data_IF_185956686634
#
_entry.id   IF_185956686634
#
_cell.length_a   1.000
_cell.length_b   1.000
_cell.length_c   1.000
_cell.angle_alpha   90.00
_cell.angle_beta   90.00
_cell.angle_gamma   90.00
#
_symmetry.space_group_name_H-M   'P 1'
#
loop_
_entity.id
_entity.type
_entity.pdbx_description
1 polymer ?
#
# COMPACT_ATOMS: atom_id res chain seq x y z
N UNK A 1 19.62 -3.41 9.07
CA UNK A 1 18.50 -4.36 9.61
C UNK A 1 18.20 -4.11 10.29
N UNK A 2 17.15 -3.09 9.78
CA UNK A 2 15.61 -2.35 10.64
C UNK A 2 15.39 -4.24 10.86
N UNK A 3 15.08 -4.39 12.73
CA UNK A 3 14.00 -5.33 13.46
C UNK A 3 12.82 -4.56 13.44
N UNK A 4 11.97 -4.68 11.97
CA UNK A 4 10.97 -3.69 11.98
C UNK A 4 9.97 -5.09 12.26
N UNK A 5 9.34 -4.75 14.15
CA UNK A 5 8.12 -5.72 14.12
C UNK A 5 7.02 -6.46 13.31
N UNK A 6 6.99 -7.46 13.40
CA UNK A 6 5.99 -8.44 12.40
C UNK A 6 4.52 -7.66 12.19
N UNK A 7 4.25 -7.51 13.88
CA UNK A 7 2.86 -6.50 14.09
C UNK A 7 2.70 -5.58 13.67
N UNK A 8 3.63 -4.68 13.64
CA UNK A 8 4.09 -3.02 12.85
C UNK A 8 3.59 -3.35 11.74
N UNK A 9 4.11 -4.14 10.90
CA UNK A 9 4.08 -4.54 9.03
C UNK A 9 2.79 -4.85 9.20
N UNK A 10 1.87 -5.83 9.99
CA UNK A 10 0.67 -6.31 9.31
C UNK A 10 -0.31 -4.80 9.79
N UNK A 11 -0.04 -4.19 10.67
CA UNK A 11 -0.81 -2.86 10.93
C UNK A 11 -1.04 -2.09 9.51
N UNK A 12 0.49 -1.40 9.56
CA UNK A 12 1.37 -0.92 7.87
C UNK A 12 0.38 -1.40 6.49
N UNK A 13 0.02 -2.71 6.53
CA UNK A 13 -0.50 -3.32 5.73
C UNK A 13 -2.04 -3.31 5.92
N UNK A 14 -2.55 -3.47 7.05
CA UNK A 14 -4.20 -2.92 7.23
C UNK A 14 -4.89 -1.76 6.63
N UNK A 15 -3.57 -0.74 7.44
CA UNK A 15 -3.78 1.00 7.16
C UNK A 15 -3.73 1.08 5.11
N UNK A 16 -2.90 -0.06 4.72
CA UNK A 16 -2.80 0.28 2.99
C UNK A 16 -4.40 -0.36 2.51
N UNK A 17 -4.63 -1.29 3.23
CA UNK A 17 -5.88 -1.74 2.06
C UNK A 17 -7.01 -1.00 2.76
N UNK A 18 -7.13 -0.31 3.39
CA UNK A 18 -7.98 0.98 3.71
C UNK A 18 -8.19 1.64 2.73
N UNK A 19 -6.34 2.29 2.41
CA UNK A 19 -6.32 3.40 1.42
C UNK A 19 -6.84 3.08 -0.22
N UNK A 20 -6.73 1.96 -0.41
CA UNK A 20 -7.36 1.45 -1.91
C UNK A 20 -8.50 1.14 -1.71
N UNK A 21 -9.09 0.81 -0.70
CA UNK A 21 -10.78 0.91 -0.61
C UNK A 21 -11.28 2.02 -0.78
N UNK A 22 -10.60 2.93 0.22
CA UNK A 22 -11.07 4.35 -0.42
C UNK A 22 -10.39 4.79 -1.77
N UNK A 23 -9.74 4.62 -2.21
CA UNK A 23 -9.48 5.03 -3.79
C UNK A 23 -10.53 3.98 -4.69
N UNK A 24 -10.78 2.74 -4.49
CA UNK A 24 -11.78 2.15 -5.05
C UNK A 24 -12.96 2.73 -5.10
N UNK A 25 -13.38 3.24 -4.23
CA UNK A 25 -14.85 3.71 -3.47
C UNK A 25 -14.89 5.08 -4.46
N UNK A 26 -13.86 5.89 -3.84
CA UNK A 26 -13.85 7.25 -4.79
C UNK A 26 -14.20 7.09 -6.23
N UNK A 27 -13.29 5.68 -7.11
CA UNK A 27 -13.54 5.90 -8.13
C UNK A 27 -14.78 5.23 -9.00
N UNK A 28 -15.61 4.73 -7.67
CA UNK A 28 -16.51 3.59 -8.07
C UNK A 28 -17.95 5.11 -7.82
N UNK A 29 -17.92 6.46 -7.06
CA UNK A 29 -18.39 6.70 -6.66
C UNK A 29 -18.65 7.74 -7.55
N UNK A 30 -17.16 8.65 -8.13
CA UNK A 30 -17.07 10.07 -8.88
C UNK A 30 -17.14 9.70 -10.02
N UNK A 31 -16.67 8.50 -10.28
CA UNK A 31 -16.06 7.88 -11.50
C UNK A 31 -14.36 8.07 -11.76
N UNK A 32 -14.27 7.86 -13.36
CA UNK A 32 -12.46 8.07 -13.43
C UNK A 32 -12.66 9.25 -13.69
N UNK A 33 -11.77 10.12 -13.20
CA UNK A 33 -11.87 11.69 -13.43
C UNK A 33 -10.77 11.74 -13.98
N UNK A 34 -10.31 12.97 -14.81
CA UNK A 34 -9.36 13.16 -16.50
C UNK A 34 -8.44 13.89 -15.83
N UNK A 35 -6.98 14.09 -16.36
CA UNK A 35 -6.23 14.66 -16.50
C UNK A 35 -5.55 14.55 -15.36
N UNK A 36 -4.84 15.92 -14.41
CA UNK A 36 -4.11 15.89 -13.04
C UNK A 36 -5.22 15.63 -11.83
N UNK A 37 -6.36 15.63 -12.04
CA UNK A 37 -7.54 14.45 -10.98
C UNK A 37 -7.50 13.41 -10.83
N UNK A 38 -6.78 12.84 -12.03
CA UNK A 38 -6.58 10.96 -12.57
C UNK A 38 -5.14 10.36 -11.31
N UNK A 39 -3.96 11.36 -11.51
CA UNK A 39 -3.10 11.80 -10.49
C UNK A 39 -3.33 11.31 -9.26
N UNK A 40 -3.81 12.12 -8.90
CA UNK A 40 -4.26 12.74 -7.75
C UNK A 40 -5.91 11.36 -6.88
N UNK A 41 -5.97 10.76 -7.88
CA UNK A 41 -6.80 9.20 -7.33
C UNK A 41 -6.36 8.77 -7.67
N UNK A 42 -4.98 8.33 -8.41
CA UNK A 42 -3.87 6.80 -8.43
C UNK A 42 -3.15 6.92 -7.44
N UNK A 43 -3.23 8.26 -6.21
CA UNK A 43 -1.93 8.25 -5.63
C UNK A 43 -2.39 7.97 -4.35
N UNK A 44 -3.83 7.73 -3.81
CA UNK A 44 -4.18 6.87 -3.21
C UNK A 44 -3.79 5.46 -3.19
N UNK A 45 -2.90 4.83 -4.09
CA UNK A 45 -2.11 3.44 -3.96
C UNK A 45 -1.33 3.51 -4.30
N UNK A 46 -0.72 4.76 -3.79
CA UNK A 46 0.82 4.89 -3.32
C UNK A 46 1.36 3.83 -2.21
N UNK A 47 0.75 4.45 -1.23
CA UNK A 47 1.21 4.02 0.17
C UNK A 47 0.75 2.28 0.08
N UNK A 48 0.39 1.52 -0.37
CA UNK A 48 0.15 0.35 -0.37
C UNK A 48 0.94 -0.41 -1.50
N UNK A 49 1.75 0.05 -2.49
CA UNK A 49 2.61 -0.58 -3.47
C UNK A 49 3.95 0.17 -2.73
N UNK A 50 4.55 0.93 -2.08
CA UNK A 50 5.20 0.71 -0.87
C UNK A 50 5.47 0.39 -0.11
N UNK A 51 4.41 -0.09 0.66
CA UNK A 51 4.20 -1.14 1.95
C UNK A 51 4.50 -2.15 1.76
N UNK A 52 4.01 -2.37 0.01
CA UNK A 52 4.16 -4.30 -0.07
C UNK A 52 5.26 -4.30 -0.73
N UNK A 53 6.10 -3.04 -0.88
CA UNK A 53 7.36 -3.47 -1.33
C UNK A 53 8.44 -4.02 0.27
N UNK A 54 8.37 -3.17 0.97
CA UNK A 54 8.81 -2.99 2.11
C UNK A 54 8.43 -4.31 2.82
N UNK A 55 7.21 -4.53 2.84
CA UNK A 55 6.92 -6.12 3.29
C UNK A 55 7.56 -7.22 2.51
N UNK A 56 7.43 -7.54 1.33
CA UNK A 56 7.63 -8.41 0.56
C UNK A 56 9.57 -8.53 0.78
N UNK A 57 10.26 -7.08 0.62
CA UNK A 57 11.33 -7.31 0.94
C UNK A 57 12.17 -7.78 1.93
N UNK A 58 11.44 -7.49 3.00
CA UNK A 58 11.56 -7.89 4.36
C UNK A 58 11.21 -9.70 4.48
N UNK A 59 10.06 -10.46 3.99
CA UNK A 59 9.65 -11.30 4.19
C UNK A 59 11.06 -12.15 3.54
N UNK A 60 11.62 -12.03 1.93
CA UNK A 60 12.22 -11.89 1.31
C UNK A 60 13.86 -12.27 1.94
N UNK A 61 13.99 -11.13 2.57
CA UNK A 61 15.34 -11.28 3.50
C UNK A 61 15.36 -12.01 4.80
N UNK A 62 14.31 -11.99 5.34
CA UNK A 62 13.69 -13.61 6.21
C UNK A 62 14.04 -14.78 5.84
N UNK A 63 13.81 -14.67 4.77
CA UNK A 63 13.89 -16.49 3.83
C UNK A 63 15.25 -16.63 3.37
N UNK A 64 16.12 -15.84 3.09
CA UNK A 64 17.28 -16.09 2.68
C UNK A 64 18.47 -16.18 4.26
N UNK A 65 17.98 -16.01 5.09
CA UNK A 65 18.47 -16.30 6.41
C UNK A 65 18.35 -16.74 7.39
N UNK A 66 17.70 -18.24 6.90
CA UNK A 66 17.47 -19.46 7.51
C UNK A 66 17.39 -20.51 6.52
#
# INVERSE_FOLDING_TARGET
MMRLNYKIHFVLFICCLLFIGLGIFEIMDKGLKTGTKLFWQFSHFLPFVIGIIVFGSNLFSKRIKN
#
